data_IF_910830173645
#
_entry.id   IF_910830173645
#
_cell.length_a   1.000
_cell.length_b   1.000
_cell.length_c   1.000
_cell.angle_alpha   90.00
_cell.angle_beta   90.00
_cell.angle_gamma   90.00
#
_symmetry.space_group_name_H-M   'P 1'
#
loop_
_entity.id
_entity.type
_entity.pdbx_description
1 polymer ?
#
# COMPACT_ATOMS: atom_id res chain seq x y z
N UNK A 1 -16.39 0.09 12.65
CA UNK A 1 -15.66 -0.19 11.29
C UNK A 1 -14.44 -0.97 12.15
N UNK A 2 -14.52 -2.15 12.06
CA UNK A 2 -13.09 -2.93 12.60
C UNK A 2 -11.85 -2.54 13.11
N UNK A 3 -10.62 -2.94 13.72
CA UNK A 3 -9.56 -2.32 13.49
C UNK A 3 -8.48 -2.50 12.15
N UNK A 4 -9.02 -3.38 11.60
CA UNK A 4 -8.64 -4.07 10.12
C UNK A 4 -8.75 -3.28 9.18
N UNK A 5 -10.19 -2.52 9.47
CA UNK A 5 -11.15 -1.68 8.39
C UNK A 5 -10.58 -0.09 8.38
N UNK A 6 -9.95 -0.21 9.11
CA UNK A 6 -9.28 1.38 9.70
C UNK A 6 -8.07 1.29 9.96
N UNK A 7 -7.02 0.24 9.67
CA UNK A 7 -6.25 0.26 9.30
C UNK A 7 -5.52 0.25 7.48
N UNK A 8 -6.36 -0.94 6.81
CA UNK A 8 -6.78 -0.24 5.56
C UNK A 8 -6.83 1.09 5.06
N UNK A 9 -8.17 1.62 5.36
CA UNK A 9 -8.09 2.89 4.94
C UNK A 9 -7.09 4.14 5.64
N UNK A 10 -6.36 3.98 6.94
CA UNK A 10 -4.64 4.43 7.17
C UNK A 10 -4.00 4.03 6.03
N UNK A 11 -4.11 2.90 5.69
CA UNK A 11 -2.76 2.51 4.85
C UNK A 11 -3.13 3.63 3.26
N UNK A 12 -4.52 3.45 2.66
CA UNK A 12 -4.54 3.84 1.67
C UNK A 12 -4.48 5.39 1.73
N UNK A 13 -4.98 6.02 2.70
CA UNK A 13 -4.63 7.33 3.07
C UNK A 13 -2.92 7.62 2.98
N UNK A 14 -2.03 7.00 3.94
CA UNK A 14 -0.84 7.62 4.09
C UNK A 14 0.04 7.76 3.52
N UNK A 15 0.22 7.05 1.94
CA UNK A 15 1.19 6.71 1.45
C UNK A 15 0.66 7.71 0.50
N UNK A 16 -0.33 8.23 -0.27
CA UNK A 16 -0.34 9.71 -0.97
C UNK A 16 -0.38 11.08 0.06
N UNK A 17 -0.33 10.86 0.92
CA UNK A 17 0.10 12.17 2.02
C UNK A 17 1.46 12.25 2.12
N UNK A 18 2.05 10.99 2.19
CA UNK A 18 3.69 10.90 2.58
C UNK A 18 3.98 11.12 0.96
N UNK A 19 4.02 11.03 0.31
CA UNK A 19 4.08 10.99 -1.11
C UNK A 19 4.16 12.82 -1.49
N UNK A 20 2.77 13.46 -1.13
CA UNK A 20 2.66 14.91 -1.22
C UNK A 20 3.50 15.45 -0.48
N UNK A 21 3.74 15.21 0.61
CA UNK A 21 4.72 15.66 1.73
C UNK A 21 6.67 15.73 1.01
N UNK A 22 6.79 14.69 1.22
CA UNK A 22 8.08 14.38 -0.41
C UNK A 22 7.55 15.61 -1.55
N UNK A 23 6.92 15.37 -2.19
CA UNK A 23 6.96 16.10 -3.00
C UNK A 23 6.65 17.93 -3.27
N UNK A 24 6.07 17.93 -2.15
CA UNK A 24 6.21 19.28 -1.43
C UNK A 24 7.69 20.08 -0.94
N UNK A 25 8.47 19.02 -0.39
CA UNK A 25 9.63 19.59 -0.42
C UNK A 25 10.74 19.06 -1.50
N UNK A 26 10.70 18.59 -2.23
CA UNK A 26 11.37 18.77 -3.57
C UNK A 26 10.84 19.54 -4.59
N UNK A 27 9.76 19.66 -4.96
CA UNK A 27 9.32 20.20 -6.16
C UNK A 27 8.65 21.68 -5.66
N UNK A 28 8.56 22.17 -4.70
CA UNK A 28 7.67 23.24 -3.66
C UNK A 28 6.45 23.10 -3.89
N UNK A 29 6.18 24.32 -3.98
CA UNK A 29 4.26 24.24 -3.91
C UNK A 29 3.57 24.45 -5.11
N UNK A 30 3.71 23.71 -5.96
CA UNK A 30 3.50 23.17 -7.39
C UNK A 30 1.66 22.83 -7.20
N UNK A 31 1.17 23.43 -7.35
CA UNK A 31 -0.66 22.45 -6.96
C UNK A 31 -0.46 21.73 -8.20
N UNK A 32 -0.12 21.61 -9.33
CA UNK A 32 -0.40 20.39 -10.41
C UNK A 32 0.54 19.73 -10.03
N UNK A 33 1.92 19.37 -9.48
CA UNK A 33 2.55 18.67 -9.39
C UNK A 33 2.59 17.66 -7.93
N UNK A 34 1.73 18.63 -7.06
CA UNK A 34 0.92 17.69 -5.42
C UNK A 34 0.11 16.88 -6.32
N UNK A 35 -0.71 17.70 -6.49
CA UNK A 35 -1.61 16.67 -7.32
C UNK A 35 -1.64 15.59 -7.69
N UNK A 36 -1.13 15.57 -9.13
CA UNK A 36 -0.08 14.14 -9.80
C UNK A 36 0.22 13.36 -8.64
N UNK A 37 1.06 13.42 -7.65
CA UNK A 37 1.81 12.51 -6.85
C UNK A 37 1.23 12.39 -6.44
N UNK A 38 0.01 13.02 -5.81
CA UNK A 38 -1.43 12.34 -4.53
C UNK A 38 -2.15 11.41 -5.30
N UNK A 39 -2.51 11.92 -6.69
CA UNK A 39 -3.71 11.42 -7.48
C UNK A 39 -3.55 9.90 -7.86
N UNK A 40 -1.94 9.73 -8.16
CA UNK A 40 -1.19 8.59 -8.73
C UNK A 40 -0.67 7.58 -7.61
N UNK A 41 -0.57 7.93 -6.46
CA UNK A 41 -0.07 7.05 -5.27
C UNK A 41 -1.66 6.51 -4.89
N UNK A 42 -2.42 7.48 -4.50
CA UNK A 42 -3.69 7.45 -4.54
C UNK A 42 -4.71 6.07 -4.99
N UNK A 43 -4.79 5.96 -6.36
CA UNK A 43 -5.17 5.15 -7.31
C UNK A 43 -4.34 3.39 -6.75
N UNK A 44 -3.25 3.74 -6.43
CA UNK A 44 -2.64 2.14 -6.64
C UNK A 44 -2.65 1.89 -5.21
N UNK A 45 -2.86 3.19 -4.24
CA UNK A 45 -3.53 2.38 -3.02
C UNK A 45 -5.45 2.50 -2.59
N UNK A 46 -5.91 3.01 -3.91
CA UNK A 46 -7.63 2.34 -3.66
C UNK A 46 -7.34 1.01 -4.09
N UNK A 47 -6.47 0.32 -5.42
CA UNK A 47 -6.31 -0.98 -5.55
C UNK A 47 -5.90 -1.94 -4.89
N UNK A 48 -4.85 -1.55 -3.85
CA UNK A 48 -4.35 -2.22 -2.89
C UNK A 48 -5.42 -2.35 -1.57
N UNK A 49 -5.74 -1.32 -1.07
CA UNK A 49 -7.16 -1.16 -0.64
C UNK A 49 -8.11 -1.77 -0.67
N UNK A 50 -8.60 -2.27 -1.44
CA UNK A 50 -9.69 -2.87 -2.28
C UNK A 50 -9.17 -4.51 -2.26
N UNK A 51 -7.40 -4.74 -2.48
CA UNK A 51 -6.98 -6.27 -2.70
C UNK A 51 -7.10 -6.56 -1.01
N UNK A 52 -6.99 -5.32 0.01
CA UNK A 52 -7.26 -6.00 1.46
C UNK A 52 -8.55 -6.50 1.91
N UNK A 53 -9.55 -5.17 1.35
CA UNK A 53 -10.79 -5.18 1.42
C UNK A 53 -11.38 -6.79 1.26
N UNK A 54 -11.19 -7.61 0.07
CA UNK A 54 -11.78 -8.90 -0.44
C UNK A 54 -10.95 -9.64 -0.23
N UNK A 55 -9.78 -9.42 1.02
CA UNK A 55 -9.51 -10.86 1.64
C UNK A 55 -9.11 -10.94 2.99
N UNK A 56 -10.03 -9.69 3.54
CA UNK A 56 -10.44 -9.37 4.48
C UNK A 56 -11.86 -9.79 4.91
N UNK A 57 -13.03 -9.79 4.16
CA UNK A 57 -14.34 -10.51 3.77
C UNK A 57 -13.95 -11.37 3.90
N UNK A 58 -13.03 -12.68 3.13
CA UNK A 58 -12.94 -14.19 3.08
C UNK A 58 -12.59 -14.61 4.47
N UNK A 59 -12.16 -14.10 5.17
CA UNK A 59 -11.20 -15.16 6.40
C UNK A 59 -12.58 -14.88 7.08
N UNK A 60 -13.10 -14.05 7.52
CA UNK A 60 -14.17 -13.99 8.49
C UNK A 60 -13.76 -14.45 9.96
N UNK A 61 -13.06 -13.65 10.84
CA UNK A 61 -13.13 -12.74 11.41
C UNK A 61 -12.99 -13.64 13.29
N UNK A 62 -12.05 -14.30 13.19
CA UNK A 62 -11.23 -14.28 14.44
C UNK A 62 -9.72 -14.57 15.01
N UNK A 63 -9.36 -14.87 13.37
CA UNK A 63 -7.98 -15.09 13.03
C UNK A 63 -7.13 -14.52 12.99
N UNK A 64 -6.47 -13.62 13.85
CA UNK A 64 -5.59 -12.16 13.68
C UNK A 64 -4.34 -12.63 12.92
N UNK A 65 -3.89 -13.90 13.07
CA UNK A 65 -2.90 -14.04 11.40
C UNK A 65 -3.59 -13.84 10.14
N UNK A 66 -4.71 -14.57 9.77
CA UNK A 66 -5.03 -15.07 8.78
C UNK A 66 -5.49 -13.10 8.15
N UNK A 67 -5.97 -12.38 9.25
CA UNK A 67 -6.69 -11.06 9.18
C UNK A 67 -5.31 -10.07 9.05
N UNK A 68 -4.08 -10.25 9.30
CA UNK A 68 -2.69 -9.61 9.28
C UNK A 68 -2.33 -9.67 7.77
N UNK A 69 -2.79 -11.12 7.32
CA UNK A 69 -1.68 -11.37 5.98
C UNK A 69 -2.67 -11.22 4.97
N UNK A 70 -4.16 -11.16 5.32
CA UNK A 70 -4.98 -10.15 4.40
C UNK A 70 -4.88 -8.55 4.30
N UNK A 71 -4.14 -7.91 4.82
CA UNK A 71 -3.87 -6.41 4.84
C UNK A 71 -2.65 -6.23 4.57
N UNK A 72 -2.08 -7.48 3.95
CA UNK A 72 -0.45 -6.70 3.66
C UNK A 72 -0.39 -6.34 2.51
N UNK A 73 -1.76 -6.10 1.11
CA UNK A 73 -1.78 -5.54 0.06
C UNK A 73 -1.53 -4.11 0.00
N UNK A 74 -2.03 -3.97 1.30
CA UNK A 74 -2.56 -2.07 1.76
C UNK A 74 -1.28 -1.96 2.13
N UNK A 75 -0.96 -2.31 3.48
CA UNK A 75 -0.13 -2.05 4.52
C UNK A 75 1.65 -1.95 4.03
N UNK A 76 1.70 -3.05 3.26
CA UNK A 76 3.67 -2.92 3.01
C UNK A 76 3.48 -1.94 1.90
N UNK A 77 2.81 -1.83 0.92
CA UNK A 77 3.21 -1.07 -0.25
C UNK A 77 2.74 0.46 0.29
N UNK A 78 1.80 0.70 1.39
CA UNK A 78 2.16 2.30 1.98
C UNK A 78 3.28 2.36 2.92
N UNK A 79 3.83 1.34 3.77
CA UNK A 79 4.88 1.41 4.58
C UNK A 79 5.99 2.01 3.82
N UNK A 80 6.39 0.88 2.77
CA UNK A 80 7.66 0.68 2.07
C UNK A 80 7.29 2.15 1.14
N UNK A 81 6.39 2.62 0.61
CA UNK A 81 6.27 3.62 -0.35
C UNK A 81 6.89 4.89 0.35
N UNK A 82 5.95 5.07 1.69
CA UNK A 82 5.88 6.21 2.42
C UNK A 82 7.35 6.20 2.69
N UNK A 83 8.08 5.28 3.03
CA UNK A 83 9.45 5.16 3.44
C UNK A 83 10.55 5.71 2.52
N UNK A 84 10.31 5.13 1.19
CA UNK A 84 10.93 5.67 0.07
C UNK A 84 10.56 7.24 -0.24
N UNK A 85 9.68 7.43 -0.27
CA UNK A 85 9.02 9.19 -0.75
C UNK A 85 10.10 9.88 0.19
N UNK A 86 9.82 9.37 1.91
CA UNK A 86 10.31 10.56 2.62
C UNK A 86 11.84 10.53 2.77
N UNK A 87 12.42 9.43 1.91
CA UNK A 87 14.04 9.21 1.93
C UNK A 87 14.73 9.73 0.64
N UNK A 88 13.84 9.82 -0.37
CA UNK A 88 13.97 10.30 -1.34
C UNK A 88 14.01 12.36 -1.74
N UNK A 89 12.75 12.19 -0.63
CA UNK A 89 12.98 14.25 -0.19
C UNK A 89 14.13 14.68 0.32
N UNK A 90 14.37 13.88 1.26
CA UNK A 90 15.98 14.16 1.96
C UNK A 90 17.42 14.16 0.70
N UNK A 91 16.63 13.08 -0.13
CA UNK A 91 18.18 12.85 -0.79
C UNK A 91 17.55 11.94 -2.81
N UNK A 92 17.36 13.78 -3.05
CA UNK A 92 16.02 13.48 -4.44
C UNK A 92 17.36 13.15 -5.56
N UNK A 93 16.83 12.62 -6.45
CA UNK A 93 17.84 12.33 -7.74
C UNK A 93 18.74 13.51 -8.42
N UNK A 94 20.25 13.38 -8.74
CA UNK A 94 20.69 14.09 -9.12
C UNK A 94 20.15 14.94 -10.49
N UNK A 95 20.08 13.93 -11.56
CA UNK A 95 19.73 14.61 -13.16
C UNK A 95 18.20 14.74 -12.87
N UNK A 96 17.37 13.80 -12.80
CA UNK A 96 15.73 14.00 -13.00
C UNK A 96 14.77 13.42 -12.07
N UNK A 97 14.81 14.23 -10.98
CA UNK A 97 13.79 13.53 -9.79
C UNK A 97 12.46 13.56 -9.89
N UNK A 98 11.87 14.20 -10.83
CA UNK A 98 10.51 13.91 -11.13
C UNK A 98 10.32 11.75 -11.51
N UNK A 99 11.55 11.48 -12.15
CA UNK A 99 11.24 9.92 -12.77
C UNK A 99 10.93 8.93 -11.59
N UNK A 100 11.28 8.91 -10.68
CA UNK A 100 11.07 8.46 -9.43
C UNK A 100 9.63 8.53 -9.06
N UNK A 101 8.75 9.61 -8.86
CA UNK A 101 7.80 9.95 -8.55
C UNK A 101 6.53 9.60 -9.58
N UNK A 102 7.35 9.06 -10.84
CA UNK A 102 6.38 8.43 -11.76
C UNK A 102 6.37 6.87 -12.07
N UNK A 103 8.01 6.62 -11.56
CA UNK A 103 7.80 4.74 -11.44
C UNK A 103 7.11 4.42 -10.37
N UNK A 104 7.34 5.46 -9.16
CA UNK A 104 7.54 4.33 -8.05
C UNK A 104 5.93 4.18 -7.77
N UNK A 105 5.05 4.83 -7.82
CA UNK A 105 3.41 4.12 -7.89
C UNK A 105 3.47 3.24 -9.10
N UNK A 106 4.22 2.71 -10.13
CA UNK A 106 3.96 1.44 -10.66
C UNK A 106 4.68 0.10 -9.94
N UNK A 107 5.92 0.72 -9.75
CA UNK A 107 6.50 -0.35 -8.90
C UNK A 107 5.57 -0.96 -7.32
N UNK A 108 5.03 0.02 -6.53
CA UNK A 108 4.06 -0.11 -5.44
C UNK A 108 2.60 -1.04 -5.84
N UNK A 109 2.13 -0.82 -7.06
CA UNK A 109 0.99 -0.98 -7.57
C UNK A 109 1.10 -3.26 -7.86
N UNK A 110 2.82 -3.33 -8.71
CA UNK A 110 3.34 -4.14 -9.02
C UNK A 110 3.43 -5.16 -7.39
N UNK A 111 3.79 -4.61 -6.54
CA UNK A 111 4.56 -5.18 -4.95
C UNK A 111 3.15 -5.48 -4.62
N UNK A 112 1.86 -4.41 -4.43
CA UNK A 112 0.45 -4.97 -4.22
C UNK A 112 -0.20 -6.40 -4.77
N UNK A 113 0.02 -6.16 -6.06
CA UNK A 113 -0.43 -7.30 -6.61
C UNK A 113 0.27 -8.77 -6.20
N UNK A 114 1.33 -8.57 -5.76
CA UNK A 114 1.80 -9.73 -5.79
C UNK A 114 1.88 -10.37 -4.21
N UNK A 115 1.62 -9.18 -3.56
CA UNK A 115 1.37 -9.47 -2.34
C UNK A 115 -0.47 -9.86 -1.78
N UNK A 116 -1.45 -9.81 -2.94
CA UNK A 116 -2.62 -9.94 -3.06
C UNK A 116 -2.50 -11.73 -3.12
N UNK A 117 -1.79 -11.69 -4.40
CA UNK A 117 -2.08 -13.13 -4.62
C UNK A 117 -1.22 -13.93 -3.45
N UNK A 118 -0.24 -14.23 -3.03
CA UNK A 118 0.63 -14.43 -1.78
C UNK A 118 -0.06 -14.59 -0.58
N UNK A 119 -0.93 -13.16 -0.28
CA UNK A 119 -1.71 -13.35 0.63
C UNK A 119 -3.24 -14.41 0.70
N UNK A 120 -3.79 -14.84 -0.80
CA UNK A 120 -4.58 -15.13 -1.04
C UNK A 120 -4.27 -16.40 -0.53
N UNK A 121 -3.07 -17.19 -1.47
CA UNK A 121 -2.93 -18.42 -1.75
C UNK A 121 -2.47 -18.90 0.32
N UNK A 122 -1.52 -17.74 0.81
CA UNK A 122 -1.58 -18.22 2.25
C UNK A 122 -3.23 -18.67 2.97
N UNK A 123 -3.88 -17.71 2.70
CA UNK A 123 -5.05 -17.79 3.25
C UNK A 123 -5.80 -19.26 2.79
N UNK A 124 -5.51 -20.08 1.63
CA UNK A 124 -5.83 -21.43 1.56
C UNK A 124 -5.10 -22.07 2.03
N UNK A 125 -4.09 -22.25 2.40
CA UNK A 125 -2.89 -22.83 2.79
C UNK A 125 -3.73 -22.87 4.62
N UNK A 126 -3.45 -21.91 5.32
CA UNK A 126 -3.86 -22.06 6.19
C UNK A 126 -5.56 -22.72 6.56
N UNK A 127 -6.59 -22.57 5.42
CA UNK A 127 -7.55 -23.43 6.09
C UNK A 127 -7.33 -24.81 5.82
N UNK A 128 -6.93 -24.95 4.91
CA UNK A 128 -6.28 -26.32 4.97
C UNK A 128 -5.87 -26.96 5.52
N UNK A 129 -4.56 -26.51 6.53
CA UNK A 129 -4.17 -27.40 7.68
C UNK A 129 -5.05 -26.98 8.69
N UNK A 130 -5.94 -26.24 8.83
CA UNK A 130 -7.14 -26.62 9.94
C UNK A 130 -7.72 -27.29 9.70
N UNK A 131 -8.43 -28.03 8.31
CA UNK A 131 -9.46 -28.73 7.98
C UNK A 131 -8.51 -30.12 8.67
N UNK A 132 -7.32 -30.77 8.26
CA UNK A 132 -6.24 -31.66 8.91
C UNK A 132 -6.18 -32.07 10.21
N UNK A 133 -6.02 -30.61 11.15
CA UNK A 133 -5.57 -31.12 12.70
C UNK A 133 -7.09 -30.65 13.30
N UNK A 134 -7.98 -31.04 12.77
CA UNK A 134 -9.50 -31.09 13.55
C UNK A 134 -10.35 -32.19 13.51
#
# INVERSE_FOLDING_TARGET
MTRYARLNLLAMAGLPAAASLAALWVFGPRADTLAAVAGMNLLVMLAAGLFAALLLRAVNAPDRLAAGIALAPAVIPALAGSAWYLWRALRPEEVAPGREYLAGPQYLLLLAVALWILAWAAGRLLRAVRCRGA
#
